data_IF_240534851439
#
_entry.id   IF_240534851439
#
_cell.length_a   1.000
_cell.length_b   1.000
_cell.length_c   1.000
_cell.angle_alpha   90.00
_cell.angle_beta   90.00
_cell.angle_gamma   90.00
#
_symmetry.space_group_name_H-M   'P 1'
#
loop_
_entity.id
_entity.type
_entity.pdbx_description
1 polymer ?
#
# COMPACT_ATOMS: atom_id res chain seq x y z
N UNK A 1 -80.08 12.73 -72.42
CA UNK A 1 -78.84 12.74 -72.78
C UNK A 1 -78.28 14.22 -71.89
N UNK A 2 -76.83 13.77 -71.07
CA UNK A 2 -76.98 13.11 -70.05
C UNK A 2 -76.68 13.99 -68.29
N UNK A 3 -77.12 13.60 -67.69
CA UNK A 3 -76.42 13.57 -66.03
C UNK A 3 -75.00 14.42 -65.72
N UNK A 4 -74.91 15.09 -65.09
CA UNK A 4 -73.38 15.82 -64.38
C UNK A 4 -73.46 15.81 -63.58
N UNK A 5 -73.05 14.42 -62.04
CA UNK A 5 -72.89 13.91 -61.13
C UNK A 5 -71.85 14.81 -60.77
N UNK A 6 -72.28 15.26 -59.28
CA UNK A 6 -71.01 16.29 -58.72
C UNK A 6 -69.98 15.65 -58.11
N UNK A 7 -68.76 15.99 -58.00
CA UNK A 7 -67.95 15.34 -57.36
C UNK A 7 -67.23 16.38 -56.50
N UNK A 8 -68.27 15.97 -55.59
CA UNK A 8 -67.97 16.79 -53.97
C UNK A 8 -66.30 16.51 -53.42
N UNK A 9 -65.25 17.43 -53.76
CA UNK A 9 -64.02 17.03 -52.96
C UNK A 9 -63.97 17.02 -51.23
N UNK A 10 -63.45 16.25 -50.78
CA UNK A 10 -63.30 15.64 -49.74
C UNK A 10 -62.68 16.88 -48.47
N UNK A 11 -63.24 17.74 -47.90
CA UNK A 11 -62.48 18.47 -47.06
C UNK A 11 -62.08 17.77 -45.76
N UNK A 12 -61.26 16.79 -45.72
CA UNK A 12 -60.54 16.41 -44.34
C UNK A 12 -59.56 16.12 -44.76
N UNK A 13 -58.29 17.23 -44.13
CA UNK A 13 -56.94 16.31 -44.04
C UNK A 13 -57.06 14.90 -43.66
N UNK A 14 -55.88 13.75 -44.15
CA UNK A 14 -55.76 12.61 -43.66
C UNK A 14 -55.82 12.79 -42.35
N UNK A 15 -56.17 11.56 -40.84
CA UNK A 15 -56.28 11.71 -39.99
C UNK A 15 -54.47 10.73 -40.03
N UNK A 16 -53.58 11.31 -39.69
CA UNK A 16 -52.17 10.85 -39.14
C UNK A 16 -52.71 10.44 -37.53
N UNK A 17 -52.36 9.08 -37.64
CA UNK A 17 -51.83 8.33 -36.33
C UNK A 17 -51.02 9.02 -35.65
N UNK A 18 -51.90 9.70 -34.49
CA UNK A 18 -51.10 10.20 -33.50
C UNK A 18 -50.50 9.49 -32.51
N UNK A 19 -49.48 8.65 -32.56
CA UNK A 19 -48.72 7.92 -31.69
C UNK A 19 -49.15 8.55 -30.45
N UNK A 20 -50.06 7.48 -29.78
CA UNK A 20 -49.83 8.16 -27.69
C UNK A 20 -48.57 7.77 -27.39
N UNK A 21 -48.27 9.27 -26.97
CA UNK A 21 -47.00 9.20 -25.72
C UNK A 21 -47.32 8.21 -25.03
N UNK A 22 -46.93 6.79 -25.12
CA UNK A 22 -46.45 5.54 -23.97
C UNK A 22 -45.30 5.92 -23.26
N UNK A 23 -46.00 6.14 -21.93
CA UNK A 23 -44.43 5.86 -20.93
C UNK A 23 -43.48 4.92 -20.82
N UNK A 24 -42.89 5.84 -21.79
CA UNK A 24 -41.51 5.52 -22.30
C UNK A 24 -40.44 6.18 -21.09
N UNK A 25 -40.78 6.72 -20.05
CA UNK A 25 -40.08 7.21 -19.36
C UNK A 25 -39.32 6.27 -17.76
N UNK A 26 -40.14 4.99 -17.87
CA UNK A 26 -40.06 4.70 -16.57
C UNK A 26 -38.74 3.28 -16.92
N UNK A 27 -38.84 2.65 -18.23
CA UNK A 27 -37.93 2.33 -18.93
C UNK A 27 -36.73 2.86 -18.93
N UNK A 28 -36.65 4.26 -19.12
CA UNK A 28 -35.42 5.22 -19.04
C UNK A 28 -34.95 5.14 -17.71
N UNK A 29 -35.53 5.31 -16.70
CA UNK A 29 -34.94 5.37 -15.62
C UNK A 29 -34.39 4.20 -15.01
N UNK A 30 -35.03 3.01 -14.92
CA UNK A 30 -34.56 1.40 -14.65
C UNK A 30 -33.59 1.10 -15.63
N UNK A 31 -33.05 1.74 -16.51
CA UNK A 31 -31.92 1.36 -17.59
C UNK A 31 -30.74 2.36 -17.16
N UNK A 32 -31.05 3.72 -16.88
CA UNK A 32 -29.73 4.23 -16.40
C UNK A 32 -29.62 3.73 -14.72
N UNK A 33 -30.71 3.39 -13.90
CA UNK A 33 -30.09 3.18 -12.40
C UNK A 33 -29.20 1.76 -12.75
N UNK A 34 -29.40 0.72 -13.73
CA UNK A 34 -28.80 -0.72 -14.15
C UNK A 34 -27.34 -0.04 -14.22
N UNK A 35 -27.33 0.91 -15.54
CA UNK A 35 -25.86 1.25 -15.93
C UNK A 35 -25.05 2.43 -14.60
N UNK A 36 -25.68 3.14 -14.13
CA UNK A 36 -24.96 3.52 -12.48
C UNK A 36 -24.73 2.50 -12.10
N UNK A 37 -25.11 1.75 -11.53
CA UNK A 37 -25.01 0.29 -10.69
C UNK A 37 -23.39 -0.12 -11.03
N UNK A 38 -23.61 -0.80 -12.57
CA UNK A 38 -22.50 -1.16 -13.52
C UNK A 38 -21.10 0.00 -13.18
N UNK A 39 -21.92 0.78 -13.31
CA UNK A 39 -20.43 1.83 -13.35
C UNK A 39 -19.84 2.06 -12.01
N UNK A 40 -20.54 1.97 -10.96
CA UNK A 40 -20.04 1.88 -9.51
C UNK A 40 -19.20 0.64 -9.46
N UNK A 41 -20.38 -0.55 -9.65
CA UNK A 41 -19.37 -1.95 -9.80
C UNK A 41 -18.44 -1.52 -10.24
N UNK A 42 -18.04 -1.43 -11.54
CA UNK A 42 -16.88 -1.26 -12.00
C UNK A 42 -15.54 -0.58 -11.55
N UNK A 43 -16.02 0.86 -11.00
CA UNK A 43 -15.08 1.51 -10.22
C UNK A 43 -14.59 0.96 -9.04
N UNK A 44 -15.34 0.25 -8.20
CA UNK A 44 -15.17 -0.44 -7.28
C UNK A 44 -14.05 -1.38 -7.55
N UNK A 45 -14.79 -2.39 -8.63
CA UNK A 45 -13.42 -3.32 -8.80
C UNK A 45 -12.00 -2.76 -9.89
N UNK A 46 -12.38 -1.98 -10.31
CA UNK A 46 -10.99 -1.09 -10.56
C UNK A 46 -10.25 -0.62 -9.25
N UNK A 47 -10.92 -0.05 -8.15
CA UNK A 47 -9.76 0.42 -7.17
C UNK A 47 -9.92 -0.41 -5.97
N UNK A 48 -10.60 -2.14 -6.33
CA UNK A 48 -9.57 -3.08 -5.41
C UNK A 48 -8.95 -3.32 -6.19
N UNK A 49 -8.65 -3.47 -7.14
CA UNK A 49 -7.58 -3.93 -8.18
C UNK A 49 -6.06 -3.04 -8.05
N UNK A 50 -6.41 -1.30 -7.83
CA UNK A 50 -5.59 -0.94 -7.65
C UNK A 50 -4.70 -1.18 -6.40
N UNK A 51 -5.63 -0.97 -5.59
CA UNK A 51 -5.11 -1.28 -3.76
C UNK A 51 -4.24 -2.73 -4.37
N UNK A 52 -4.72 -3.55 -4.27
CA UNK A 52 -4.22 -5.18 -4.49
C UNK A 52 -2.82 -4.84 -4.87
N UNK A 53 -2.53 -3.97 -6.51
CA UNK A 53 -1.59 -3.58 -7.40
C UNK A 53 -0.52 -3.12 -6.65
N UNK A 54 -1.66 -2.36 -5.88
CA UNK A 54 -0.13 -1.02 -4.58
C UNK A 54 0.49 -2.05 -3.61
N UNK A 55 -0.54 -3.01 -2.94
CA UNK A 55 0.03 -3.46 -1.89
C UNK A 55 0.79 -4.27 -2.55
N UNK A 56 1.24 -5.13 -3.56
CA UNK A 56 1.77 -6.35 -4.01
C UNK A 56 3.30 -5.74 -4.35
N UNK A 57 3.24 -4.14 -5.02
CA UNK A 57 4.05 -3.34 -5.24
C UNK A 57 4.59 -2.46 -3.32
N UNK A 58 4.15 -2.69 -2.92
CA UNK A 58 4.61 -2.06 -1.42
C UNK A 58 4.61 -0.91 -1.28
N UNK A 59 3.66 0.14 -2.07
CA UNK A 59 3.70 1.78 -1.95
C UNK A 59 2.77 2.28 -0.96
N UNK A 60 1.92 1.21 -0.48
CA UNK A 60 1.17 1.67 0.55
C UNK A 60 1.55 0.93 2.35
N UNK A 61 2.53 1.50 2.18
CA UNK A 61 3.29 1.02 3.31
C UNK A 61 2.74 1.65 4.60
N UNK A 62 2.66 0.86 5.97
CA UNK A 62 2.37 1.93 6.90
C UNK A 62 3.22 3.38 7.20
N UNK A 63 2.95 3.88 7.64
CA UNK A 63 4.07 4.80 8.40
C UNK A 63 5.07 4.40 8.81
N UNK A 64 6.02 4.45 8.61
CA UNK A 64 7.80 4.39 9.33
C UNK A 64 7.88 4.61 10.76
N UNK A 65 7.30 5.93 10.83
CA UNK A 65 7.44 6.57 12.05
C UNK A 65 6.38 6.54 12.83
N UNK A 66 6.66 6.53 13.95
CA UNK A 66 5.18 7.25 15.18
C UNK A 66 5.91 7.94 15.60
N UNK A 67 5.05 8.84 16.55
CA UNK A 67 4.93 9.98 17.98
C UNK A 67 4.75 9.26 19.42
N UNK A 68 5.99 9.60 20.13
CA UNK A 68 6.21 8.95 21.24
C UNK A 68 5.81 10.24 21.83
N UNK A 69 4.81 10.92 23.15
CA UNK A 69 4.94 11.35 23.70
C UNK A 69 5.72 12.25 24.73
N UNK A 70 6.70 11.10 25.09
CA UNK A 70 8.07 11.14 26.04
C UNK A 70 8.89 11.62 25.06
N UNK A 71 9.10 10.59 24.10
CA UNK A 71 10.53 10.48 22.99
C UNK A 71 10.51 11.55 21.95
N UNK A 72 9.43 11.75 21.52
CA UNK A 72 9.26 12.52 20.30
C UNK A 72 9.07 11.34 19.36
N UNK A 73 9.56 12.07 18.18
CA UNK A 73 9.94 10.68 16.51
C UNK A 73 10.77 9.89 17.07
N UNK A 74 9.63 8.67 16.82
CA UNK A 74 10.45 7.20 16.68
C UNK A 74 9.93 6.68 15.64
N UNK A 75 10.69 5.32 15.56
CA UNK A 75 10.03 4.26 14.37
C UNK A 75 9.28 3.29 14.47
N UNK A 76 8.36 2.77 14.06
CA UNK A 76 7.32 2.03 13.99
C UNK A 76 7.52 0.55 14.21
N UNK A 77 7.72 -0.38 15.26
CA UNK A 77 7.74 -0.99 15.46
C UNK A 77 8.00 -2.53 14.51
N UNK A 78 8.48 -3.26 14.06
CA UNK A 78 8.30 -4.07 12.71
C UNK A 78 8.05 -3.75 11.50
N UNK A 79 7.78 -2.21 11.27
CA UNK A 79 7.92 -1.73 10.03
C UNK A 79 8.64 -1.90 8.78
N UNK A 80 8.30 -2.52 7.93
CA UNK A 80 9.66 -2.29 6.55
C UNK A 80 9.55 -0.89 6.32
N UNK A 81 11.11 -0.10 5.51
CA UNK A 81 11.46 0.25 4.79
C UNK A 81 12.14 0.41 3.86
N UNK A 82 12.57 0.96 2.37
CA UNK A 82 13.16 0.89 1.81
C UNK A 82 13.44 2.49 1.53
N UNK A 83 15.13 2.29 1.78
CA UNK A 83 15.94 3.72 1.14
C UNK A 83 16.48 3.95 -0.05
N UNK A 84 16.12 5.04 -0.71
CA UNK A 84 16.94 4.62 -2.25
C UNK A 84 17.43 6.14 -3.11
N UNK A 85 17.04 7.45 -1.76
CA UNK A 85 17.91 8.55 -2.09
C UNK A 85 19.50 8.62 -2.49
N UNK A 86 20.11 8.15 -1.17
CA UNK A 86 21.29 8.32 -1.05
C UNK A 86 21.85 6.97 -1.20
N UNK A 87 21.77 6.08 -1.29
CA UNK A 87 21.85 4.41 -1.13
C UNK A 87 20.75 3.23 -1.56
N UNK A 88 21.30 2.36 -1.28
CA UNK A 88 20.16 1.50 -1.02
C UNK A 88 20.19 0.58 0.17
N UNK A 89 18.94 0.51 0.71
CA UNK A 89 18.63 -0.67 1.87
C UNK A 89 17.41 -0.85 1.74
N UNK A 90 16.95 -2.17 2.54
CA UNK A 90 15.45 -2.48 2.49
C UNK A 90 15.59 -2.97 3.96
N UNK A 91 14.36 -2.84 4.65
CA UNK A 91 14.65 -4.28 6.03
C UNK A 91 13.64 -3.51 6.88
N UNK A 92 13.63 -4.22 7.88
CA UNK A 92 12.29 -4.35 9.16
C UNK A 92 13.28 -3.42 10.18
N UNK A 93 12.26 -2.74 10.88
CA UNK A 93 12.75 -2.67 12.35
C UNK A 93 12.90 -3.33 13.26
N UNK A 94 13.09 -3.49 14.59
CA UNK A 94 12.70 -4.63 15.22
C UNK A 94 11.77 -4.56 15.82
N UNK A 95 11.23 -5.32 17.03
CA UNK A 95 10.24 -5.16 18.00
C UNK A 95 10.32 -4.14 18.93
N UNK A 96 11.24 -3.26 19.29
CA UNK A 96 11.38 -2.33 19.66
C UNK A 96 11.63 -0.56 19.10
N UNK A 97 11.72 -0.95 17.62
CA UNK A 97 11.27 0.05 16.80
C UNK A 97 12.95 0.54 16.90
N UNK A 98 14.00 -0.18 16.73
CA UNK A 98 15.42 0.10 16.69
C UNK A 98 15.49 -0.50 15.01
N UNK A 99 16.22 0.31 14.19
CA UNK A 99 17.36 -0.09 13.03
C UNK A 99 18.65 -1.24 13.48
N UNK A 100 18.00 -2.48 13.99
CA UNK A 100 18.92 -2.98 14.47
C UNK A 100 17.93 -4.59 14.61
N UNK A 101 19.62 -5.74 14.69
CA UNK A 101 18.64 -7.02 14.97
C UNK A 101 17.64 -6.81 16.31
N UNK A 102 16.81 -8.35 16.19
CA UNK A 102 16.00 -8.68 17.32
C UNK A 102 17.10 -8.81 18.90
N UNK A 103 16.17 -8.60 19.57
CA UNK A 103 17.43 -8.40 21.16
C UNK A 103 16.07 -8.08 22.41
N UNK A 104 16.58 -9.44 23.19
CA UNK A 104 15.34 -9.50 24.19
C UNK A 104 15.89 -8.34 25.51
N UNK A 105 15.18 -7.76 26.07
CA UNK A 105 15.52 -6.87 27.40
C UNK A 105 16.66 -7.42 28.46
N UNK A 106 16.37 -8.90 28.82
CA UNK A 106 17.03 -9.41 29.60
C UNK A 106 18.43 -9.78 29.17
N UNK A 107 19.83 -9.50 29.56
CA UNK A 107 20.94 -9.32 29.03
C UNK A 107 21.29 -10.33 29.81
N UNK A 108 22.15 -11.39 28.32
CA UNK A 108 22.60 -12.27 28.90
C UNK A 108 23.86 -12.58 29.52
N UNK A 109 24.49 -13.60 30.98
CA UNK A 109 25.51 -13.67 31.46
C UNK A 109 26.47 -13.58 30.27
N UNK A 110 27.41 -12.61 30.63
CA UNK A 110 28.93 -12.71 29.98
C UNK A 110 28.77 -12.02 28.22
N UNK A 111 27.98 -11.15 28.40
CA UNK A 111 27.18 -10.64 27.58
C UNK A 111 27.57 -9.03 27.64
N UNK A 112 28.33 -8.30 26.65
CA UNK A 112 28.34 -6.25 26.38
C UNK A 112 27.47 -5.96 25.63
N UNK A 113 26.61 -5.00 26.20
CA UNK A 113 25.71 -4.04 25.54
C UNK A 113 25.98 -2.86 25.64
N UNK A 114 26.34 -2.70 24.13
CA UNK A 114 26.95 -1.46 23.62
C UNK A 114 25.63 -0.75 22.89
N UNK A 115 25.51 0.57 23.94
CA UNK A 115 24.16 1.43 22.92
C UNK A 115 25.19 2.60 21.86
N UNK A 116 24.75 2.73 21.07
CA UNK A 116 25.44 3.75 20.00
C UNK A 116 24.61 4.71 19.46
N UNK A 117 25.09 6.16 19.85
CA UNK A 117 24.05 7.03 20.10
C UNK A 117 24.94 8.25 18.55
N UNK A 118 24.07 8.68 17.56
CA UNK A 118 24.50 9.49 17.01
C UNK A 118 23.38 10.28 16.02
N UNK A 119 23.69 10.44 14.83
CA UNK A 119 23.21 11.04 13.89
C UNK A 119 22.55 10.02 12.83
N UNK A 120 22.69 10.17 11.23
CA UNK A 120 22.25 9.78 10.19
C UNK A 120 23.66 8.45 10.09
N UNK A 121 24.57 8.40 9.97
CA UNK A 121 25.66 7.73 10.20
C UNK A 121 25.93 7.18 11.00
N UNK A 122 25.29 6.54 12.38
CA UNK A 122 24.95 5.59 13.13
C UNK A 122 23.63 4.92 12.51
N UNK A 123 22.76 5.76 12.19
CA UNK A 123 21.52 5.21 11.94
C UNK A 123 21.48 4.20 10.35
N UNK A 124 21.99 4.88 9.52
CA UNK A 124 23.02 4.32 8.30
C UNK A 124 21.68 3.40 6.93
N UNK A 125 20.98 4.31 7.23
CA UNK A 125 19.86 3.41 6.32
C UNK A 125 20.53 3.48 4.52
N UNK A 126 21.53 4.61 4.53
CA UNK A 126 21.65 4.14 2.99
C UNK A 126 22.56 2.83 2.65
N UNK A 127 23.43 1.61 3.49
CA UNK A 127 23.95 1.21 3.06
C UNK A 127 23.17 -0.14 4.34
N UNK A 128 22.93 -1.50 3.60
CA UNK A 128 22.31 -2.64 4.30
C UNK A 128 22.88 -2.80 5.74
N UNK A 129 22.15 -3.07 6.90
CA UNK A 129 21.82 -3.38 8.16
C UNK A 129 23.39 -4.27 8.68
N UNK A 130 23.90 -4.83 7.71
CA UNK A 130 24.80 -5.78 8.18
C UNK A 130 26.36 -5.20 7.52
N UNK A 131 26.10 -4.10 6.70
CA UNK A 131 27.27 -3.09 6.51
C UNK A 131 27.03 -1.96 7.17
N UNK A 132 26.23 -1.81 7.94
CA UNK A 132 26.26 -0.53 9.23
C UNK A 132 27.25 -0.75 9.97
N UNK A 133 27.94 0.55 10.31
CA UNK A 133 29.29 0.61 11.37
C UNK A 133 29.11 -0.41 12.53
N UNK A 134 27.70 -0.01 13.17
CA UNK A 134 27.31 -1.07 14.93
C UNK A 134 27.33 -2.26 14.27
N UNK A 135 27.03 -3.08 13.12
CA UNK A 135 26.90 -4.41 13.25
C UNK A 135 28.29 -4.88 12.50
N UNK A 136 28.81 -4.09 12.04
CA UNK A 136 30.63 -4.52 11.69
C UNK A 136 31.51 -4.14 12.92
N UNK A 137 31.21 -3.61 14.16
CA UNK A 137 31.80 -3.58 15.07
C UNK A 137 31.62 -4.43 15.86
N UNK A 138 29.85 -5.00 16.35
CA UNK A 138 30.04 -6.14 16.92
C UNK A 138 30.80 -7.60 16.45
N UNK A 139 30.37 -7.47 15.14
CA UNK A 139 31.59 -8.53 14.56
C UNK A 139 33.21 -8.30 14.83
N UNK A 140 33.82 -7.35 15.21
CA UNK A 140 34.87 -7.12 15.21
C UNK A 140 35.11 -7.43 16.30
N UNK A 141 34.63 -7.04 17.62
CA UNK A 141 34.76 -6.98 18.91
C UNK A 141 34.32 -8.71 19.69
N UNK A 142 33.26 -9.17 18.91
CA UNK A 142 33.16 -10.75 19.36
C UNK A 142 34.44 -11.45 18.69
N UNK A 143 35.18 -11.13 17.42
CA UNK A 143 36.24 -11.85 16.88
C UNK A 143 37.49 -11.55 17.98
N UNK A 144 37.40 -10.22 18.06
CA UNK A 144 38.70 -9.77 19.29
C UNK A 144 38.46 -10.80 20.37
N UNK A 145 37.80 -10.59 21.10
CA UNK A 145 37.31 -11.38 22.18
C UNK A 145 37.10 -13.08 22.22
N UNK A 146 37.49 -13.69 21.11
CA UNK A 146 37.43 -14.93 20.99
C UNK A 146 38.79 -15.61 20.89
N UNK A 147 39.97 -14.45 20.64
CA UNK A 147 41.26 -14.59 20.59
C UNK A 147 41.36 -15.91 19.44
N UNK A 148 42.86 -16.53 19.27
CA UNK A 148 43.16 -17.82 18.81
C UNK A 148 43.03 -19.53 19.34
N UNK A 149 42.04 -18.91 20.41
CA UNK A 149 41.92 -20.50 21.11
C UNK A 149 40.58 -20.49 21.36
N UNK A 150 39.33 -19.90 21.19
CA UNK A 150 38.18 -20.72 21.71
C UNK A 150 37.02 -20.83 20.49
N UNK A 151 36.91 -22.25 20.55
CA UNK A 151 36.14 -22.91 19.17
C UNK A 151 34.87 -22.20 19.31
N UNK A 152 34.01 -22.61 18.17
CA UNK A 152 32.83 -21.87 17.53
C UNK A 152 31.87 -21.72 18.29
N UNK A 153 31.28 -20.61 18.97
CA UNK A 153 29.94 -20.56 19.70
C UNK A 153 29.01 -20.87 18.67
N UNK A 154 28.74 -21.64 18.53
CA UNK A 154 27.49 -21.56 17.57
C UNK A 154 26.79 -20.32 17.13
N UNK A 155 26.64 -20.21 16.13
CA UNK A 155 25.25 -19.46 15.59
C UNK A 155 23.92 -19.76 15.55
N UNK A 156 23.54 -20.14 16.32
CA UNK A 156 22.27 -20.62 16.83
C UNK A 156 21.11 -19.29 16.00
N UNK A 157 20.89 -20.07 15.07
CA UNK A 157 19.76 -20.02 14.00
C UNK A 157 19.28 -18.41 14.17
N UNK A 158 19.72 -17.31 13.24
CA UNK A 158 19.43 -16.35 13.07
C UNK A 158 18.41 -16.71 11.86
N UNK A 159 17.07 -17.15 12.55
CA UNK A 159 15.79 -16.50 11.59
C UNK A 159 14.87 -15.36 11.72
#
# INVERSE_FOLDING_TARGET
MPSRVGKAWPLSPPAWPVAAAGDRSAGRTRKAALNLALAVGMLVVACLGLEVALAMARINGRSRVVFDPEKGVAFAPGAYYVERKEGFSEGHFNSHGFRDYERTWEKPPNTYRILVLGDSYVEAFQVPLERAFPALLEVRLNAALRGPGHGPVGLRNRR
#
